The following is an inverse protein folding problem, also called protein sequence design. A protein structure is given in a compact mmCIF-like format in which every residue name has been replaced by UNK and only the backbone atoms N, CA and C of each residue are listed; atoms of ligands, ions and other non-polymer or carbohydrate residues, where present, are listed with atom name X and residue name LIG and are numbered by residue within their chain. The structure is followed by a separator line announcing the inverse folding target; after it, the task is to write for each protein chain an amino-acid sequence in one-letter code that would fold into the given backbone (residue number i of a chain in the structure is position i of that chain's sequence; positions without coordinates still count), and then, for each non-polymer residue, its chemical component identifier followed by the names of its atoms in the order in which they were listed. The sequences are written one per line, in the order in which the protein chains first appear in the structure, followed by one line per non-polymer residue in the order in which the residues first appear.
data_IF_166010543686
#
_entry.id   IF_166010543686
#
_cell.length_a   1.000
_cell.length_b   1.000
_cell.length_c   1.000
_cell.angle_alpha   90.00
_cell.angle_beta   90.00
_cell.angle_gamma   90.00
#
_symmetry.space_group_name_H-M   'P 1'
#
loop_
_entity.id
_entity.type
_entity.pdbx_description
1 polymer ?
#
# COMPACT_ATOMS: atom_id res chain seq x y z
N UNK A 1 8.97 -9.54 5.07
CA UNK A 1 8.16 -10.87 5.35
C UNK A 1 7.37 -10.78 3.39
N UNK A 2 6.79 -12.17 3.66
CA UNK A 2 6.30 -12.97 2.35
C UNK A 2 5.38 -12.40 2.59
N UNK A 3 4.07 -11.69 1.34
CA UNK A 3 2.59 -10.76 1.33
C UNK A 3 2.29 -11.72 -0.30
N UNK A 4 3.25 -12.55 -0.44
CA UNK A 4 2.29 -13.37 -1.47
C UNK A 4 1.02 -14.16 -1.31
N UNK A 5 -0.27 -13.20 -2.16
CA UNK A 5 -1.49 -13.66 -1.92
C UNK A 5 -2.21 -12.75 -0.71
N UNK A 6 -1.43 -11.34 -0.37
CA UNK A 6 -2.29 -11.06 0.47
C UNK A 6 -2.81 -9.71 0.24
N UNK A 7 -4.03 -9.24 0.06
CA UNK A 7 -4.67 -8.00 -0.32
C UNK A 7 -4.52 -7.03 1.00
N UNK A 8 -3.97 -5.60 0.88
CA UNK A 8 -3.95 -4.42 1.59
C UNK A 8 -4.81 -3.59 1.35
N UNK A 9 -5.54 -2.91 2.04
CA UNK A 9 -6.26 -1.37 1.82
C UNK A 9 -4.92 -0.50 2.21
N UNK A 10 -4.71 0.60 2.11
CA UNK A 10 -3.88 1.82 2.22
C UNK A 10 -4.79 3.19 2.23
N UNK A 11 -4.93 3.88 3.21
CA UNK A 11 -5.53 4.94 3.11
C UNK A 11 -4.55 6.37 3.84
N UNK A 12 -5.22 7.52 2.60
CA UNK A 12 -3.82 8.69 2.36
C UNK A 12 -2.36 8.22 2.02
N UNK A 13 -2.64 7.47 1.13
CA UNK A 13 -1.63 7.25 0.38
C UNK A 13 -0.54 7.66 -1.01
N UNK A 14 -1.68 8.63 -0.86
CA UNK A 14 -0.89 10.02 -1.95
C UNK A 14 0.23 10.09 -1.58
N UNK A 15 0.65 10.40 -0.74
CA UNK A 15 2.44 10.90 0.43
C UNK A 15 2.79 10.66 1.63
N UNK A 16 4.09 10.89 1.41
CA UNK A 16 4.88 10.31 2.75
C UNK A 16 5.00 9.58 3.36
N UNK A 17 4.34 8.60 4.31
CA UNK A 17 4.24 7.41 5.14
C UNK A 17 3.59 6.59 4.26
N UNK A 18 2.26 7.38 4.05
CA UNK A 18 1.06 5.89 3.12
C UNK A 18 1.57 5.79 2.09
N UNK A 19 2.49 6.62 1.23
CA UNK A 19 3.08 6.08 -0.05
C UNK A 19 4.52 4.96 0.10
N UNK A 20 4.90 5.19 1.23
CA UNK A 20 6.27 4.38 1.56
C UNK A 20 5.46 3.11 2.51
N UNK A 21 4.68 3.08 3.19
CA UNK A 21 3.75 1.67 3.35
C UNK A 21 3.30 1.02 2.35
N UNK A 22 2.69 1.90 1.01
CA UNK A 22 2.36 0.87 -0.27
C UNK A 22 3.42 0.88 -1.07
N UNK A 23 4.64 1.03 -0.82
CA UNK A 23 5.64 0.70 -2.15
C UNK A 23 6.83 -0.65 -0.86
N UNK A 24 6.62 -0.48 0.07
CA UNK A 24 7.11 -1.79 1.40
C UNK A 24 6.14 -2.88 1.28
N UNK A 25 4.41 -2.56 1.14
CA UNK A 25 3.86 -3.47 0.72
C UNK A 25 3.50 -4.20 -1.02
N UNK A 26 3.77 -4.02 -1.77
CA UNK A 26 4.22 -4.23 -3.14
C UNK A 26 5.14 -4.64 -3.20
N UNK A 27 6.80 -4.34 -2.54
CA UNK A 27 7.85 -5.32 -2.37
C UNK A 27 7.54 -6.53 -1.25
N UNK A 28 6.82 -6.58 -0.92
CA UNK A 28 6.64 -7.95 -0.10
C UNK A 28 5.64 -8.94 -0.85
N UNK A 29 5.36 -8.44 -2.09
CA UNK A 29 4.40 -9.49 -2.54
C UNK A 29 2.84 -9.03 -2.44
N UNK A 30 2.68 -8.10 -1.92
CA UNK A 30 1.34 -7.70 -1.71
C UNK A 30 0.11 -7.06 -2.74
N UNK A 31 -0.81 -7.45 -3.27
CA UNK A 31 -1.82 -7.15 -3.95
C UNK A 31 -2.54 -5.52 -2.78
N UNK A 32 -2.25 -4.38 -3.52
CA UNK A 32 -3.01 -3.12 -2.57
C UNK A 32 -4.12 -2.15 -3.35
N UNK A 33 -4.75 -1.86 -2.55
CA UNK A 33 -5.81 -0.65 -3.32
C UNK A 33 -5.36 0.36 -2.44
N UNK A 34 -5.13 1.64 -3.25
CA UNK A 34 -4.92 3.01 -2.69
C UNK A 34 -6.03 3.59 -2.38
N UNK A 35 -6.39 4.13 -1.21
CA UNK A 35 -7.48 5.57 -1.35
C UNK A 35 -6.71 6.68 -0.85
N UNK A 36 -7.07 7.43 -1.20
CA UNK A 36 -6.79 8.65 -0.97
C UNK A 36 -8.28 9.61 -1.03
N UNK A 37 -8.56 10.63 0.03
CA UNK A 37 -9.59 11.70 0.31
C UNK A 37 -9.44 12.67 -1.06
N UNK A 38 -7.91 12.96 -1.33
CA UNK A 38 -7.59 14.26 -2.29
C UNK A 38 -7.15 13.24 -3.28
N UNK A 39 -7.29 12.85 -4.36
CA UNK A 39 -6.72 12.42 -5.57
C UNK A 39 -6.89 13.57 -6.62
#
# INVERSE_FOLDING_TARGET
MDLSNKRAVVTGAAQGIGLAIVQRLLESGAAVSLWDRDA
#
